data_IF_345922358725
#
_entry.id   IF_345922358725
#
_cell.length_a   1.000
_cell.length_b   1.000
_cell.length_c   1.000
_cell.angle_alpha   90.00
_cell.angle_beta   90.00
_cell.angle_gamma   90.00
#
_symmetry.space_group_name_H-M   'P 1'
#
loop_
_entity.id
_entity.type
_entity.pdbx_description
1 polymer ?
#
# COMPACT_ATOMS: atom_id res chain seq x y z
N UNK A 1 1.73 0.94 -4.05
CA UNK A 1 1.09 1.53 -5.38
C UNK A 1 0.02 1.73 -5.88
N UNK A 2 -0.27 0.76 -5.77
CA UNK A 2 -2.05 0.30 -6.42
C UNK A 2 -2.96 1.05 -5.67
N UNK A 3 -2.75 1.62 -4.41
CA UNK A 3 -3.95 1.96 -3.01
C UNK A 3 -4.19 3.18 -2.79
N UNK A 4 -3.19 3.94 -3.75
CA UNK A 4 -3.64 5.54 -3.85
C UNK A 4 -3.78 6.34 -4.89
N UNK A 5 -3.87 5.45 -5.55
CA UNK A 5 -4.63 5.66 -7.16
C UNK A 5 -6.10 5.59 -7.27
N UNK A 6 -6.42 4.35 -6.37
CA UNK A 6 -7.69 3.87 -6.79
C UNK A 6 -8.62 4.95 -5.52
N UNK A 7 -7.67 5.60 -4.55
CA UNK A 7 -8.57 6.40 -3.62
C UNK A 7 -8.82 7.57 -3.83
N UNK A 8 -7.46 8.60 -4.40
CA UNK A 8 -7.97 9.96 -5.04
C UNK A 8 -8.34 9.76 -6.50
N UNK A 9 -8.62 8.96 -7.24
CA UNK A 9 -9.22 9.65 -8.28
C UNK A 9 -10.46 8.13 -8.69
N UNK A 10 -11.29 8.72 -8.21
CA UNK A 10 -12.77 7.98 -9.14
C UNK A 10 -13.10 7.63 -10.34
N UNK A 11 -13.00 8.69 -11.06
CA UNK A 11 -12.50 10.29 -12.38
C UNK A 11 -11.91 9.10 -13.88
N UNK A 12 -10.56 8.80 -13.07
CA UNK A 12 -9.50 8.11 -14.31
C UNK A 12 -9.22 6.89 -13.74
N UNK A 13 -9.80 6.02 -12.93
CA UNK A 13 -9.58 4.52 -13.19
C UNK A 13 -9.20 3.63 -14.13
N UNK A 14 -10.14 3.81 -15.21
CA UNK A 14 -10.55 3.48 -16.30
C UNK A 14 -9.14 3.49 -17.50
N UNK A 15 -8.47 4.18 -17.41
CA UNK A 15 -7.02 5.24 -18.02
C UNK A 15 -5.60 3.81 -17.75
N UNK A 16 -5.59 4.16 -16.91
CA UNK A 16 -4.45 3.72 -16.32
C UNK A 16 -3.85 2.39 -15.27
N UNK A 17 -5.09 1.98 -14.96
CA UNK A 17 -5.37 0.44 -13.91
C UNK A 17 -6.33 -0.23 -14.88
N UNK A 18 -6.26 -0.30 -16.03
CA UNK A 18 -7.12 -1.61 -16.95
C UNK A 18 -7.14 -2.76 -15.69
N UNK A 19 -7.97 -3.36 -15.56
CA UNK A 19 -8.07 -4.61 -14.73
C UNK A 19 -7.11 -5.78 -15.08
N UNK A 20 -6.56 -5.56 -16.30
CA UNK A 20 -5.69 -6.75 -16.82
C UNK A 20 -4.25 -6.08 -16.15
N UNK A 21 -4.01 -4.60 -16.23
CA UNK A 21 -2.35 -4.03 -15.80
C UNK A 21 -2.56 -4.37 -14.10
N UNK A 22 -3.56 -4.41 -13.52
CA UNK A 22 -3.68 -4.70 -12.02
C UNK A 22 -3.41 -5.73 -12.04
N UNK A 23 -4.16 -6.94 -12.35
CA UNK A 23 -3.61 -8.37 -12.34
C UNK A 23 -2.16 -8.82 -12.79
N UNK A 24 -2.17 -8.08 -13.47
CA UNK A 24 -0.21 -8.24 -13.72
C UNK A 24 0.23 -7.83 -12.96
N UNK A 25 0.46 -6.63 -12.37
CA UNK A 25 1.12 -5.51 -11.06
C UNK A 25 1.13 -6.83 -10.05
N UNK A 26 0.19 -7.13 -9.52
CA UNK A 26 -0.33 -8.41 -8.61
C UNK A 26 0.81 -9.32 -8.80
N UNK A 27 0.97 -9.75 -9.56
CA UNK A 27 1.45 -11.54 -9.89
C UNK A 27 3.12 -10.85 -9.91
N UNK A 28 3.77 -9.94 -10.70
CA UNK A 28 4.72 -9.20 -10.54
C UNK A 28 5.33 -9.24 -8.98
N UNK A 29 4.34 -8.48 -8.38
CA UNK A 29 4.79 -8.07 -7.14
C UNK A 29 4.60 -9.46 -5.73
N UNK A 30 4.22 -10.30 -6.70
CA UNK A 30 4.59 -11.75 -5.99
C UNK A 30 5.64 -12.51 -6.35
N UNK A 31 5.70 -12.48 -7.61
CA UNK A 31 6.81 -13.55 -8.33
C UNK A 31 8.07 -12.66 -8.13
N UNK A 32 8.63 -11.13 -7.95
CA UNK A 32 9.94 -10.87 -7.90
C UNK A 32 10.41 -11.25 -6.42
N UNK A 33 9.70 -11.08 -5.30
CA UNK A 33 10.23 -11.15 -3.92
C UNK A 33 10.39 -12.87 -3.86
N UNK A 34 9.57 -13.80 -4.72
CA UNK A 34 9.74 -14.85 -4.33
C UNK A 34 11.04 -15.46 -5.10
N UNK A 35 10.97 -14.73 -6.11
CA UNK A 35 12.35 -15.03 -7.13
C UNK A 35 13.97 -14.60 -6.61
N UNK A 36 13.39 -13.62 -5.82
CA UNK A 36 14.72 -12.97 -5.36
C UNK A 36 14.96 -13.67 -3.99
N UNK A 37 14.23 -13.69 -3.08
CA UNK A 37 14.43 -15.47 -2.29
C UNK A 37 14.51 -16.44 -2.76
N UNK A 38 14.37 -16.82 -3.66
CA UNK A 38 14.83 -18.22 -3.79
C UNK A 38 16.75 -18.09 -4.02
N UNK A 39 16.77 -17.37 -4.75
CA UNK A 39 17.94 -17.17 -5.54
C UNK A 39 18.88 -16.95 -4.15
N UNK A 40 18.50 -16.04 -3.11
CA UNK A 40 19.58 -15.65 -2.04
C UNK A 40 19.65 -16.70 -1.23
N UNK A 41 18.52 -17.42 -1.05
CA UNK A 41 18.68 -18.77 -0.30
C UNK A 41 19.41 -20.20 -0.47
N UNK A 42 18.45 -20.14 -2.35
CA UNK A 42 18.76 -21.56 -3.17
C UNK A 42 20.19 -21.70 -3.44
N UNK A 43 20.65 -20.39 -4.16
CA UNK A 43 22.23 -20.14 -4.77
C UNK A 43 23.00 -19.41 -4.10
N UNK A 44 23.07 -18.66 -3.44
CA UNK A 44 23.98 -18.47 -2.36
C UNK A 44 24.07 -18.32 -0.78
N UNK A 45 23.24 -19.10 -0.36
CA UNK A 45 23.14 -19.63 0.61
C UNK A 45 23.36 -18.45 1.75
N UNK A 46 22.33 -17.29 1.73
CA UNK A 46 22.20 -16.23 2.45
C UNK A 46 21.29 -16.27 2.84
N UNK A 47 20.94 -17.13 4.33
CA UNK A 47 20.02 -16.53 5.33
C UNK A 47 19.60 -15.44 6.10
N UNK A 48 18.04 -15.47 6.04
CA UNK A 48 17.90 -14.21 6.72
C UNK A 48 17.71 -14.57 8.04
N UNK A 49 18.78 -14.68 9.39
CA UNK A 49 18.83 -15.25 10.42
C UNK A 49 18.44 -14.50 11.48
N UNK A 50 17.68 -14.73 12.58
CA UNK A 50 17.72 -13.67 14.09
C UNK A 50 18.79 -14.00 14.46
N UNK A 51 19.62 -13.05 14.96
CA UNK A 51 21.39 -12.99 15.25
C UNK A 51 20.37 -12.74 17.10
N UNK A 52 20.55 -13.56 18.22
CA UNK A 52 20.50 -13.49 19.30
C UNK A 52 20.96 -12.75 20.42
N UNK A 53 22.31 -12.32 19.96
CA UNK A 53 23.48 -11.18 20.19
C UNK A 53 23.27 -10.25 19.84
N UNK A 54 22.73 -9.52 18.90
CA UNK A 54 21.93 -7.95 18.91
C UNK A 54 20.77 -7.37 18.87
N UNK A 55 19.32 -9.11 18.93
CA UNK A 55 18.48 -8.82 18.65
C UNK A 55 17.92 -8.38 17.56
N UNK A 56 18.31 -8.59 16.46
CA UNK A 56 18.02 -8.23 14.71
C UNK A 56 18.26 -8.98 14.30
N UNK A 57 17.45 -9.46 13.39
CA UNK A 57 17.40 -9.88 11.78
C UNK A 57 18.19 -9.55 10.61
N UNK A 58 19.38 -10.22 10.74
CA UNK A 58 20.69 -10.11 9.84
C UNK A 58 21.16 -11.20 8.85
N UNK A 59 21.19 -11.03 7.33
CA UNK A 59 21.89 -11.71 6.39
C UNK A 59 22.90 -12.14 7.01
N UNK A 60 23.04 -13.95 6.67
CA UNK A 60 24.11 -14.63 6.84
C UNK A 60 25.64 -13.56 6.44
N UNK A 61 26.50 -13.52 7.29
CA UNK A 61 27.74 -12.70 7.82
C UNK A 61 28.97 -12.95 6.81
N UNK A 62 28.70 -13.68 5.56
CA UNK A 62 29.75 -13.45 4.72
C UNK A 62 29.86 -12.54 3.89
N UNK A 63 31.35 -12.59 3.46
CA UNK A 63 31.80 -11.23 2.30
C UNK A 63 30.64 -11.31 1.00
N UNK A 64 30.25 -12.05 0.84
CA UNK A 64 29.38 -11.83 -0.90
C UNK A 64 27.98 -12.05 -0.26
N UNK A 65 27.33 -12.17 0.94
CA UNK A 65 26.07 -11.67 1.61
C UNK A 65 25.44 -10.01 1.97
N UNK A 66 26.84 -10.18 2.41
CA UNK A 66 27.16 -8.52 3.02
C UNK A 66 27.01 -7.70 2.07
N UNK A 67 28.02 -7.42 0.97
CA UNK A 67 27.86 -7.17 -0.66
C UNK A 67 26.33 -7.11 -1.20
N UNK A 68 25.82 -7.73 -1.05
CA UNK A 68 24.97 -8.44 -1.46
C UNK A 68 23.64 -7.63 -0.54
N UNK A 69 23.20 -7.73 0.61
CA UNK A 69 22.42 -7.03 1.67
C UNK A 69 22.56 -5.29 1.55
N UNK A 70 23.80 -5.00 1.06
CA UNK A 70 23.98 -3.94 1.41
C UNK A 70 24.20 -3.04 0.31
N UNK A 71 24.41 -3.30 -1.24
CA UNK A 71 24.01 -2.79 -2.52
C UNK A 71 23.05 -3.29 -3.16
N UNK A 72 22.24 -4.69 -2.69
CA UNK A 72 21.09 -4.87 -3.51
C UNK A 72 19.93 -4.24 -2.82
N UNK A 73 19.59 -4.61 -0.88
CA UNK A 73 18.63 -4.41 -0.40
C UNK A 73 18.45 -2.62 -0.10
N UNK A 74 19.30 -2.25 0.24
CA UNK A 74 19.83 -0.46 0.17
C UNK A 74 19.02 0.62 -0.84
N UNK A 75 20.15 -0.13 -2.17
CA UNK A 75 19.45 1.07 -3.19
C UNK A 75 18.31 0.20 -4.14
N UNK A 76 17.59 -0.94 -3.42
CA UNK A 76 16.65 -1.30 -4.03
C UNK A 76 15.79 -0.40 -3.47
N UNK A 77 15.58 -0.34 -2.00
CA UNK A 77 14.55 -0.05 -1.17
C UNK A 77 14.55 1.48 -1.30
N UNK A 78 15.73 2.00 -1.37
CA UNK A 78 16.00 3.66 -2.06
C UNK A 78 15.33 3.72 -3.36
N UNK A 79 15.21 2.59 -4.55
CA UNK A 79 15.11 2.75 -5.58
C UNK A 79 13.16 2.84 -5.95
N UNK A 80 12.63 2.08 -5.09
CA UNK A 80 11.34 1.71 -4.35
C UNK A 80 10.82 3.58 -3.94
N UNK A 81 11.32 4.27 -2.83
CA UNK A 81 11.09 4.92 -2.23
C UNK A 81 11.19 6.14 -3.15
N UNK A 82 11.83 6.16 -4.30
CA UNK A 82 11.71 7.12 -5.39
C UNK A 82 10.86 7.26 -6.23
N UNK A 83 10.67 6.07 -6.63
CA UNK A 83 9.51 5.78 -7.67
C UNK A 83 7.98 5.71 -6.41
N UNK A 84 7.96 5.35 -5.34
CA UNK A 84 6.86 5.84 -4.77
C UNK A 84 6.44 7.62 -4.67
N UNK A 85 7.63 8.21 -4.53
CA UNK A 85 7.60 9.71 -4.65
C UNK A 85 7.30 10.31 -5.16
N UNK A 86 7.72 9.66 -6.61
CA UNK A 86 7.17 10.39 -8.11
C UNK A 86 5.85 10.14 -8.24
N UNK A 87 5.06 8.91 -8.36
CA UNK A 87 3.94 8.65 -8.33
C UNK A 87 3.14 9.25 -7.34
N UNK A 88 3.09 9.64 -6.12
CA UNK A 88 2.80 10.51 -4.77
C UNK A 88 2.35 12.04 -5.64
N UNK A 89 3.68 12.96 -6.51
CA UNK A 89 3.71 13.55 -6.81
C UNK A 89 2.85 13.39 -8.09
N UNK A 90 2.82 12.87 -8.79
CA UNK A 90 1.80 12.82 -10.33
C UNK A 90 0.45 12.20 -10.17
N UNK A 91 0.26 11.67 -8.79
CA UNK A 91 -1.07 11.64 -8.14
C UNK A 91 -1.57 13.11 -7.58
N UNK A 92 -0.84 13.75 -7.13
CA UNK A 92 -1.10 15.21 -6.69
C UNK A 92 -1.58 15.85 -7.61
N UNK A 93 -0.22 16.37 -8.55
CA UNK A 93 -0.86 16.96 -10.27
C UNK A 93 -1.91 16.34 -10.86
N UNK A 94 -2.13 15.35 -11.01
CA UNK A 94 -3.68 14.84 -11.48
C UNK A 94 -5.06 15.37 -10.60
N UNK A 95 -4.60 15.28 -9.29
CA UNK A 95 -6.12 15.87 -8.38
C UNK A 95 -6.28 17.06 -8.45
N UNK A 96 -4.90 17.87 -8.35
CA UNK A 96 -5.03 19.02 -8.30
C UNK A 96 -5.64 19.80 -9.88
N UNK A 97 -5.07 19.13 -10.76
CA UNK A 97 -5.86 19.66 -12.41
C UNK A 97 -7.48 19.36 -12.59
N UNK A 98 -7.74 17.71 -12.31
CA UNK A 98 -9.23 17.80 -11.58
C UNK A 98 -9.91 18.35 -10.98
N UNK A 99 -9.56 18.95 -9.88
CA UNK A 99 -10.13 19.85 -8.65
C UNK A 99 -10.19 21.14 -9.50
N UNK A 100 -9.63 21.89 -10.04
CA UNK A 100 -9.62 22.80 -11.10
C UNK A 100 -10.73 23.02 -12.14
N UNK A 101 -10.44 21.75 -12.72
CA UNK A 101 -11.72 21.70 -13.71
C UNK A 101 -12.84 21.72 -13.20
N UNK A 102 -13.28 21.16 -12.14
CA UNK A 102 -14.55 20.91 -11.44
C UNK A 102 -14.90 22.23 -11.01
N UNK A 103 -13.70 22.79 -10.17
CA UNK A 103 -14.25 24.48 -10.13
C UNK A 103 -15.15 25.17 -10.75
N UNK A 104 -14.20 25.03 -12.06
CA UNK A 104 -14.77 25.54 -13.27
C UNK A 104 -16.55 25.62 -13.28
N UNK A 105 -16.79 24.47 -12.88
CA UNK A 105 -18.35 23.91 -13.23
C UNK A 105 -19.71 24.08 -11.90
N UNK A 106 -18.54 25.12 -11.27
CA UNK A 106 -19.42 25.85 -10.05
C UNK A 106 -19.71 24.61 -8.84
N UNK A 107 -19.29 23.79 -8.62
CA UNK A 107 -19.75 22.92 -7.06
C UNK A 107 -19.42 23.17 -6.02
N UNK A 108 -20.02 23.85 -4.84
CA UNK A 108 -19.70 24.19 -3.64
C UNK A 108 -18.63 23.46 -2.78
N UNK A 109 -18.40 21.97 -3.28
CA UNK A 109 -17.75 21.31 -2.20
C UNK A 109 -15.72 21.20 -2.14
N UNK A 110 -15.51 22.46 -2.54
CA UNK A 110 -14.19 22.96 -2.99
C UNK A 110 -13.05 22.69 -2.23
N UNK A 111 -13.88 23.29 -0.72
CA UNK A 111 -12.78 23.84 0.62
C UNK A 111 -12.69 22.12 1.40
N UNK A 112 -13.55 21.32 1.46
CA UNK A 112 -13.43 19.76 2.12
C UNK A 112 -12.49 18.91 0.83
N UNK A 113 -12.81 19.45 -0.59
CA UNK A 113 -11.64 18.51 -0.83
C UNK A 113 -10.63 18.97 -0.81
N UNK A 114 -9.92 20.54 -0.90
CA UNK A 114 -9.02 20.83 -0.09
C UNK A 114 -8.27 20.46 0.40
N UNK A 115 -9.00 20.38 1.57
CA UNK A 115 -8.50 19.47 3.31
C UNK A 115 -8.37 18.06 2.87
N UNK A 116 -9.07 17.47 1.84
CA UNK A 116 -8.48 16.04 1.77
C UNK A 116 -7.04 15.89 0.84
N UNK A 117 -6.77 17.08 -0.18
CA UNK A 117 -5.64 16.79 -0.81
C UNK A 117 -4.26 17.28 -0.08
N UNK A 118 -4.70 18.59 0.67
CA UNK A 118 -3.59 18.81 1.77
C UNK A 118 -3.11 17.89 2.79
N UNK A 119 -4.25 16.95 3.36
CA UNK A 119 -3.89 15.68 3.79
C UNK A 119 -3.11 14.74 3.35
N UNK A 120 -3.69 14.23 2.30
CA UNK A 120 -2.92 13.44 1.38
C UNK A 120 -1.46 13.81 1.49
N UNK A 121 -1.06 14.60 0.85
CA UNK A 121 0.30 15.53 0.69
C UNK A 121 0.88 15.43 2.16
N UNK A 122 0.49 16.03 3.18
CA UNK A 122 1.41 15.38 4.58
C UNK A 122 1.32 13.85 4.98
N UNK A 123 0.45 12.70 4.25
CA UNK A 123 0.90 11.45 4.42
C UNK A 123 2.04 11.25 3.55
N UNK A 124 1.43 11.57 2.59
CA UNK A 124 3.23 11.40 1.46
C UNK A 124 4.57 11.57 1.87
N UNK A 125 4.50 12.97 2.52
CA UNK A 125 5.45 13.32 3.24
C UNK A 125 6.06 12.71 4.08
N UNK A 126 5.01 13.30 5.52
CA UNK A 126 5.38 11.93 6.76
C UNK A 126 5.75 10.49 6.18
N UNK A 127 5.13 9.71 5.48
CA UNK A 127 5.20 8.40 5.15
C UNK A 127 7.07 8.41 4.30
N UNK A 128 7.49 9.63 3.37
CA UNK A 128 8.71 9.25 2.85
C UNK A 128 9.57 9.79 4.02
N UNK A 129 9.69 10.37 4.84
CA UNK A 129 10.07 10.99 6.67
C UNK A 129 10.51 9.41 6.84
N UNK A 130 9.45 8.93 7.57
CA UNK A 130 9.44 7.55 8.27
C UNK A 130 10.50 6.82 7.74
N UNK A 131 10.07 6.45 6.38
CA UNK A 131 11.40 5.22 5.38
C UNK A 131 12.61 5.62 5.52
N UNK A 132 12.89 7.06 5.58
CA UNK A 132 14.21 7.59 5.30
C UNK A 132 14.85 7.69 6.48
N UNK A 133 13.99 8.08 7.59
CA UNK A 133 14.72 7.87 9.35
C UNK A 133 14.93 6.37 9.52
N UNK A 134 14.24 5.24 9.13
CA UNK A 134 14.34 4.18 8.80
C UNK A 134 15.71 3.44 8.38
N UNK A 135 15.35 4.09 7.01
CA UNK A 135 16.98 3.40 6.62
C UNK A 135 18.05 3.52 6.95
N UNK A 136 18.30 5.15 7.24
CA UNK A 136 19.11 5.46 8.20
C UNK A 136 18.99 4.83 9.44
N UNK A 137 18.39 5.32 10.58
CA UNK A 137 18.52 4.11 11.57
C UNK A 137 19.14 2.57 11.49
N UNK A 138 18.46 1.98 10.54
CA UNK A 138 18.84 0.72 10.46
C UNK A 138 20.28 0.03 9.77
N UNK A 139 20.59 1.49 8.83
CA UNK A 139 22.09 0.71 7.53
C UNK A 139 23.36 1.68 8.46
N UNK A 140 23.41 2.77 9.28
CA UNK A 140 24.20 3.62 9.69
C UNK A 140 23.72 3.43 11.75
N UNK A 141 23.01 4.57 12.24
CA UNK A 141 22.61 4.18 13.44
C UNK A 141 22.85 3.26 14.03
N UNK A 142 21.88 1.74 13.93
CA UNK A 142 21.84 1.07 15.03
C UNK A 142 23.73 0.37 15.33
N UNK A 143 24.24 0.14 14.18
CA UNK A 143 26.02 -0.19 14.52
C UNK A 143 26.41 0.63 14.87
N UNK A 144 26.14 1.95 16.08
CA UNK A 144 26.80 2.67 17.23
C UNK A 144 26.57 2.47 17.89
N UNK A 145 25.93 1.19 18.61
CA UNK A 145 25.99 0.78 19.92
C UNK A 145 25.52 -0.21 20.11
N UNK A 146 26.30 -0.65 21.12
CA UNK A 146 26.88 -1.99 22.02
C UNK A 146 25.56 -2.37 22.17
N UNK A 147 24.50 -1.66 22.55
CA UNK A 147 22.87 -2.13 24.00
C UNK A 147 22.33 -2.79 22.52
N UNK A 148 22.22 -4.09 23.22
CA UNK A 148 20.80 -4.83 22.17
C UNK A 148 19.61 -4.31 22.36
N UNK A 149 19.43 -3.60 23.14
CA UNK A 149 17.81 -3.12 23.06
C UNK A 149 17.82 -1.97 22.29
N UNK A 150 18.65 -0.97 22.01
CA UNK A 150 19.14 0.06 21.10
C UNK A 150 19.23 -0.51 19.61
N UNK A 151 19.73 -1.03 19.63
CA UNK A 151 19.95 -1.75 18.57
C UNK A 151 18.84 -2.47 17.96
N UNK A 152 17.79 -3.43 18.74
CA UNK A 152 16.42 -3.88 18.66
C UNK A 152 15.19 -3.19 18.14
N UNK A 153 15.69 -1.98 18.86
CA UNK A 153 14.83 -0.55 18.51
C UNK A 153 14.93 -0.12 17.34
N UNK A 154 15.93 0.27 16.98
CA UNK A 154 16.64 1.12 15.83
C UNK A 154 16.30 0.22 14.53
N UNK A 155 16.36 -1.32 14.40
CA UNK A 155 16.24 -2.17 13.40
C UNK A 155 14.66 -2.72 13.75
N UNK A 156 14.28 -3.55 14.51
CA UNK A 156 13.28 -4.60 14.18
C UNK A 156 12.09 -3.85 14.31
N UNK A 157 11.88 -2.70 15.71
CA UNK A 157 11.13 -2.34 16.01
C UNK A 157 10.53 -0.88 15.18
N UNK A 158 11.37 -0.34 14.61
CA UNK A 158 11.35 0.53 13.79
C UNK A 158 10.77 -0.10 12.43
N UNK A 159 11.47 -1.01 11.55
CA UNK A 159 10.51 -1.94 10.73
C UNK A 159 9.20 -2.27 10.97
N UNK A 160 8.81 -2.56 12.26
CA UNK A 160 7.51 -2.83 12.22
C UNK A 160 6.42 -1.73 12.44
N UNK A 161 7.03 -0.69 13.15
CA UNK A 161 6.45 0.65 13.14
C UNK A 161 6.16 1.40 11.61
N UNK A 162 7.19 1.63 10.74
CA UNK A 162 6.70 1.74 9.48
C UNK A 162 5.88 0.87 8.77
N UNK A 163 5.96 -0.35 8.79
CA UNK A 163 4.62 -1.07 7.94
C UNK A 163 3.51 -0.87 8.62
N UNK A 164 3.42 -0.30 10.21
CA UNK A 164 2.20 -0.30 10.55
C UNK A 164 1.93 1.28 10.01
N UNK A 165 2.43 2.47 10.04
CA UNK A 165 1.98 3.77 9.31
C UNK A 165 1.25 3.59 8.14
N UNK A 166 1.88 2.28 7.33
CA UNK A 166 1.21 1.74 5.76
C UNK A 166 -0.43 1.38 6.30
N UNK A 167 -0.30 0.68 7.70
CA UNK A 167 -1.69 0.28 7.47
C UNK A 167 -2.60 1.11 8.46
N UNK A 168 -2.25 2.50 8.92
CA UNK A 168 -2.99 3.26 9.66
C UNK A 168 -3.10 4.07 8.78
N UNK A 169 -2.45 4.54 7.62
CA UNK A 169 -2.82 5.38 6.34
C UNK A 169 -4.32 4.84 5.48
N UNK A 170 -4.11 3.53 5.49
CA UNK A 170 -5.42 2.88 5.02
C UNK A 170 -6.60 2.91 5.69
N UNK A 171 -6.72 2.69 7.26
CA UNK A 171 -7.46 2.79 8.25
C UNK A 171 -8.36 4.25 8.09
N UNK A 172 -7.48 5.15 8.06
CA UNK A 172 -7.95 7.05 8.22
C UNK A 172 -8.63 7.45 7.06
N UNK A 173 -7.79 6.75 5.85
CA UNK A 173 -8.46 8.17 4.53
C UNK A 173 -9.19 7.23 3.93
N UNK A 174 -9.73 6.15 4.43
CA UNK A 174 -10.78 5.54 3.62
C UNK A 174 -12.71 6.16 4.60
N UNK A 175 -13.05 7.15 4.33
CA UNK A 175 -14.43 7.38 4.93
C UNK A 175 -15.10 5.92 4.66
N UNK A 176 -15.06 5.43 3.66
CA UNK A 176 -16.11 4.44 3.01
C UNK A 176 -15.96 2.99 3.94
N UNK A 177 -14.54 3.30 4.20
CA UNK A 177 -13.74 1.77 4.85
C UNK A 177 -14.29 2.27 6.88
N UNK A 178 -13.98 3.40 6.95
CA UNK A 178 -14.30 3.63 8.29
C UNK A 178 -15.90 3.76 8.52
N UNK A 179 -16.84 4.04 7.22
CA UNK A 179 -18.11 3.73 7.52
C UNK A 179 -18.72 2.21 7.35
N UNK A 180 -18.13 2.07 6.38
CA UNK A 180 -17.73 0.00 6.82
C UNK A 180 -17.98 -0.85 7.26
N UNK A 181 -16.18 -0.27 8.55
CA UNK A 181 -16.92 -0.93 10.02
C UNK A 181 -17.20 -0.47 10.93
N UNK A 182 -18.04 0.61 10.78
CA UNK A 182 -18.81 1.23 12.05
C UNK A 182 -20.26 0.88 11.55
N UNK A 183 -20.28 0.10 10.09
CA UNK A 183 -22.35 -0.53 10.03
C UNK A 183 -21.96 -1.89 9.39
N UNK A 184 -21.41 -3.00 10.29
CA UNK A 184 -20.95 -4.02 9.25
C UNK A 184 -22.62 -4.83 9.17
N UNK A 185 -23.73 -4.58 9.96
CA UNK A 185 -25.25 -4.60 9.57
C UNK A 185 -25.96 -4.75 8.24
N UNK A 186 -25.23 -3.98 7.23
CA UNK A 186 -25.79 -3.37 5.85
C UNK A 186 -25.42 -4.54 5.13
N UNK A 187 -24.45 -5.16 4.76
CA UNK A 187 -24.03 -6.15 4.06
C UNK A 187 -24.99 -7.37 4.31
N UNK A 188 -25.51 -8.21 5.04
CA UNK A 188 -26.78 -9.28 4.93
C UNK A 188 -27.61 -8.68 4.24
N UNK A 189 -28.19 -7.33 4.30
CA UNK A 189 -29.39 -6.57 3.61
C UNK A 189 -29.03 -6.38 1.91
N UNK A 190 -27.82 -6.00 1.64
CA UNK A 190 -28.17 -5.85 0.20
C UNK A 190 -27.96 -7.04 -0.40
N UNK A 191 -27.47 -8.29 0.09
CA UNK A 191 -27.37 -9.63 -0.66
C UNK A 191 -28.91 -10.18 -0.09
N UNK A 192 -29.33 -9.98 0.57
CA UNK A 192 -31.08 -10.52 0.46
C UNK A 192 -31.70 -9.63 -0.18
N UNK A 193 -31.38 -8.35 -0.61
CA UNK A 193 -32.22 -7.95 -1.49
C UNK A 193 -32.18 -7.99 -3.23
N UNK A 194 -31.04 -8.00 -3.28
CA UNK A 194 -30.32 -8.55 -4.89
C UNK A 194 -30.93 -10.08 -5.26
N UNK A 195 -30.76 -10.89 -4.03
CA UNK A 195 -31.46 -12.06 -4.11
C UNK A 195 -33.31 -12.46 -4.27
N UNK A 196 -33.89 -11.46 -3.60
CA UNK A 196 -35.19 -11.45 -3.73
C UNK A 196 -35.45 -10.40 -5.02
N UNK A 197 -34.66 -9.64 -5.77
CA UNK A 197 -35.06 -8.83 -7.23
C UNK A 197 -34.40 -9.78 -8.20
N UNK A 198 -33.70 -10.93 -7.95
CA UNK A 198 -33.56 -12.22 -8.71
C UNK A 198 -35.11 -13.23 -8.72
N UNK A 199 -35.26 -13.59 -7.57
CA UNK A 199 -36.50 -14.40 -7.67
C UNK A 199 -37.65 -13.65 -8.42
N UNK A 200 -37.74 -12.27 -8.08
CA UNK A 200 -39.37 -11.82 -8.76
C UNK A 200 -38.98 -11.85 -9.78
N UNK A 201 -37.99 -11.75 -10.75
CA UNK A 201 -37.53 -11.64 -12.11
C UNK A 201 -38.31 -12.86 -12.53
N UNK A 202 -37.82 -13.79 -11.88
CA UNK A 202 -37.82 -15.20 -12.47
C UNK A 202 -39.11 -16.41 -12.23
N UNK A 203 -39.66 -15.56 -11.15
CA UNK A 203 -41.44 -15.53 -11.05
C UNK A 203 -42.48 -14.90 -12.20
N UNK A 204 -41.73 -13.96 -12.40
CA UNK A 204 -42.45 -13.09 -13.75
C UNK A 204 -42.33 -13.28 -15.00
N UNK A 205 -41.44 -14.31 -15.41
CA UNK A 205 -41.09 -14.85 -16.74
C UNK A 205 -41.64 -16.58 -16.44
N UNK A 206 -41.93 -17.22 -15.52
CA UNK A 206 -42.67 -18.37 -15.94
C UNK A 206 -43.89 -18.11 -15.52
N UNK A 207 -44.32 -17.18 -15.20
CA UNK A 207 -46.27 -16.79 -15.33
C UNK A 207 -46.24 -15.72 -17.15
N UNK A 208 -45.17 -15.23 -17.12
CA UNK A 208 -45.96 -15.06 -19.02
C UNK A 208 -45.72 -16.15 -19.95
N UNK A 209 -45.07 -17.70 -19.53
CA UNK A 209 -44.79 -18.65 -20.55
C UNK A 209 -45.82 -19.71 -20.21
N UNK A 210 -46.88 -19.91 -19.72
CA UNK A 210 -47.75 -20.54 -19.47
C UNK A 210 -49.10 -20.37 -19.94
N UNK A 211 -49.39 -18.85 -20.12
CA UNK A 211 -50.62 -18.37 -20.35
C UNK A 211 -51.04 -17.90 -22.48
N UNK A 212 -50.20 -19.51 -22.93
CA UNK A 212 -50.22 -19.68 -24.44
C UNK A 212 -51.15 -21.03 -24.45
#
# INVERSE_FOLDING_TARGET
>A
MNRMCAICLPLQYDVYFSRKVTKILIVISWVVPITLALVLYGYYDCDFVFNNRIWAFVFTQTEECKFISWNIDFYKDLSIVIVIAIVDILTIFKVHITNVEIRKTGRTDSDRRRKNEINFLKQAVMQGIVFVVELFTYFYLAWQFENKWIMWALTTAAWNIVHCSDSLIILGFNAEFRKFLRTPKRIFTIDTLSQRTKTRITDSNSDKRTGT
#
